data_IF_627319685773
#
_entry.id   IF_627319685773
#
_cell.length_a   1.000
_cell.length_b   1.000
_cell.length_c   1.000
_cell.angle_alpha   90.00
_cell.angle_beta   90.00
_cell.angle_gamma   90.00
#
_symmetry.space_group_name_H-M   'P 1'
#
loop_
_entity.id
_entity.type
_entity.pdbx_description
1 polymer ?
#
# COMPACT_ATOMS: atom_id res chain seq x y z
N UNK A 1 9.64 -19.25 5.94
CA UNK A 1 7.89 -19.32 5.50
C UNK A 1 7.98 -17.48 6.30
N UNK A 2 6.68 -16.61 6.07
CA UNK A 2 6.28 -15.51 6.48
C UNK A 2 5.04 -15.78 7.66
N UNK A 3 5.11 -15.29 8.73
CA UNK A 3 4.55 -15.04 9.78
C UNK A 3 3.49 -13.99 9.61
N UNK A 4 3.81 -12.74 8.91
CA UNK A 4 3.43 -11.57 8.69
C UNK A 4 3.56 -10.51 7.98
N UNK A 5 2.82 -10.62 6.59
CA UNK A 5 3.46 -10.15 5.48
C UNK A 5 2.24 -9.01 5.37
N UNK A 6 2.82 -7.83 5.35
CA UNK A 6 2.21 -6.54 4.67
C UNK A 6 2.31 -6.12 3.24
N UNK A 7 1.12 -6.37 2.53
CA UNK A 7 1.17 -5.94 1.09
C UNK A 7 0.98 -4.47 1.10
N UNK A 8 1.55 -3.82 0.17
CA UNK A 8 1.17 -2.53 0.16
C UNK A 8 0.50 -2.58 -1.30
N UNK A 9 -0.50 -1.88 -1.64
CA UNK A 9 -1.23 -1.42 -2.93
C UNK A 9 -2.24 -0.17 -2.98
N UNK A 10 -1.60 0.23 -4.81
CA UNK A 10 -2.17 1.60 -4.85
C UNK A 10 -3.62 1.36 -5.19
N UNK A 11 -4.48 0.55 -5.34
CA UNK A 11 -5.57 0.33 -5.50
C UNK A 11 -5.93 0.42 -7.10
N UNK A 12 -4.96 0.16 -7.79
CA UNK A 12 -5.05 -0.20 -9.14
C UNK A 12 -5.19 -1.34 -9.77
N UNK A 13 -5.60 -1.67 -10.81
CA UNK A 13 -5.48 -2.92 -11.07
C UNK A 13 -4.21 -3.73 -11.28
N UNK A 14 -3.06 -3.42 -11.27
CA UNK A 14 -2.33 -3.87 -11.14
C UNK A 14 -1.92 -4.22 -8.97
N UNK A 15 -2.51 -4.23 -8.30
CA UNK A 15 -2.76 -4.32 -7.08
C UNK A 15 -2.97 -6.02 -7.10
N UNK A 16 -3.65 -6.06 -7.99
CA UNK A 16 -4.20 -7.75 -8.07
C UNK A 16 -3.08 -8.45 -7.95
N UNK A 17 -1.98 -8.02 -9.09
CA UNK A 17 -0.37 -8.64 -9.19
C UNK A 17 0.07 -9.01 -7.68
N UNK A 18 0.08 -7.41 -7.04
CA UNK A 18 0.49 -7.72 -5.66
C UNK A 18 0.03 -8.56 -4.53
N UNK A 19 -1.40 -8.51 -5.09
CA UNK A 19 -2.24 -9.39 -4.07
C UNK A 19 -1.93 -10.87 -4.09
N UNK A 20 -1.91 -10.88 -5.44
CA UNK A 20 -1.58 -13.02 -5.97
C UNK A 20 -0.09 -13.39 -5.26
N UNK A 21 0.62 -12.09 -5.26
CA UNK A 21 2.21 -12.77 -4.93
C UNK A 21 1.86 -12.82 -3.57
N UNK A 22 0.94 -11.65 -2.24
CA UNK A 22 1.57 -12.18 -1.11
C UNK A 22 0.52 -13.15 -0.69
N UNK A 23 -0.72 -13.93 -1.71
CA UNK A 23 -1.48 -14.53 -1.09
C UNK A 23 -0.83 -15.84 -0.94
N UNK A 24 0.29 -16.02 -2.82
CA UNK A 24 1.43 -16.82 -3.05
C UNK A 24 2.08 -17.29 -1.39
N UNK A 25 2.98 -16.05 -0.93
CA UNK A 25 3.97 -16.30 -0.08
C UNK A 25 3.28 -16.47 1.08
N UNK A 26 2.04 -15.95 1.69
CA UNK A 26 1.47 -16.46 2.53
C UNK A 26 1.17 -18.49 2.49
N UNK A 27 1.61 -18.96 1.57
CA UNK A 27 1.12 -20.56 1.70
C UNK A 27 -0.24 -20.82 1.92
N UNK A 28 -0.80 -20.16 1.45
CA UNK A 28 -2.73 -20.40 1.64
C UNK A 28 -3.31 -20.24 3.13
N UNK A 29 -2.50 -19.13 4.04
CA UNK A 29 -2.97 -18.42 5.08
C UNK A 29 -3.03 -17.26 5.19
N UNK A 30 -4.33 -16.84 4.46
CA UNK A 30 -4.39 -15.59 4.10
C UNK A 30 -4.56 -14.43 5.27
N UNK A 31 -4.99 -15.27 6.56
CA UNK A 31 -5.00 -14.47 8.07
C UNK A 31 -3.34 -13.94 8.46
N UNK A 32 -2.38 -14.66 7.65
CA UNK A 32 -1.36 -13.40 8.24
C UNK A 32 -1.01 -12.57 6.88
N UNK A 33 -1.50 -12.23 6.14
CA UNK A 33 -1.68 -11.03 5.62
C UNK A 33 -2.09 -9.82 6.39
N UNK A 34 -1.37 -8.82 5.93
CA UNK A 34 -2.16 -6.86 6.38
C UNK A 34 -1.88 -6.70 4.90
N UNK A 35 -2.87 -5.96 4.64
CA UNK A 35 -3.11 -4.61 3.54
C UNK A 35 -2.82 -3.19 4.12
N UNK A 36 -2.36 -2.49 3.08
CA UNK A 36 -1.88 -1.25 3.55
C UNK A 36 -2.12 -0.38 1.72
N UNK A 37 -2.54 0.91 2.40
CA UNK A 37 -3.03 2.17 1.31
C UNK A 37 -2.34 3.10 1.65
N UNK A 38 -1.51 4.40 1.03
CA UNK A 38 -1.08 4.98 1.91
C UNK A 38 -1.86 6.27 1.02
N UNK A 39 -2.79 7.13 1.26
CA UNK A 39 -3.21 8.31 0.57
C UNK A 39 -2.15 9.64 0.83
N UNK A 40 -1.85 10.23 -0.24
CA UNK A 40 -0.96 11.38 0.08
C UNK A 40 -1.60 12.42 0.19
N UNK A 41 -1.42 13.14 1.30
CA UNK A 41 -1.95 14.65 1.19
C UNK A 41 -2.19 15.63 0.02
N UNK A 42 -3.85 15.47 -0.22
CA UNK A 42 -4.04 16.45 -1.56
C UNK A 42 -3.21 18.22 -1.51
N UNK A 43 -2.78 18.89 -0.21
CA UNK A 43 -2.18 19.85 -0.39
C UNK A 43 -0.79 19.88 -0.88
N UNK A 44 0.10 18.61 -0.45
CA UNK A 44 1.36 18.39 -1.21
C UNK A 44 1.57 18.07 -2.38
N UNK A 45 0.88 17.52 -3.16
CA UNK A 45 0.06 17.33 -4.52
C UNK A 45 0.27 18.45 -5.54
N UNK A 46 -0.68 19.42 -4.90
CA UNK A 46 -1.05 21.18 -5.69
C UNK A 46 0.04 21.77 -5.19
N UNK A 47 0.59 22.05 -4.29
CA UNK A 47 0.80 23.25 -3.36
C UNK A 47 0.46 24.09 -3.10
N UNK A 48 -1.03 23.99 -2.74
CA UNK A 48 -1.99 25.03 -3.52
C UNK A 48 -2.07 25.92 -1.81
N UNK A 49 -1.94 27.54 -2.05
CA UNK A 49 -2.79 27.77 -0.76
C UNK A 49 -4.27 28.10 -1.30
N UNK A 50 -4.76 27.20 -0.85
CA UNK A 50 -6.14 26.92 -1.62
C UNK A 50 -6.87 27.16 -0.66
N UNK A 51 -7.91 27.36 -0.68
CA UNK A 51 -9.64 27.29 0.05
C UNK A 51 -9.91 26.10 1.22
N UNK A 52 -8.62 25.72 2.12
CA UNK A 52 -8.38 25.31 3.23
C UNK A 52 -9.69 23.84 3.05
N UNK A 53 -10.90 24.88 3.35
CA UNK A 53 -12.02 23.77 3.14
C UNK A 53 -12.48 22.84 2.21
N UNK A 54 -11.85 22.82 1.44
CA UNK A 54 -12.15 21.99 -0.12
C UNK A 54 -10.91 21.24 -0.23
N UNK A 55 -10.03 21.58 0.09
CA UNK A 55 -8.73 21.02 0.49
C UNK A 55 -9.04 19.64 1.58
N UNK A 56 -9.85 19.99 2.45
CA UNK A 56 -9.65 19.20 3.67
C UNK A 56 -11.12 17.84 3.36
N UNK A 57 -12.30 18.40 2.27
CA UNK A 57 -13.01 17.92 1.95
C UNK A 57 -12.86 17.24 0.69
N UNK A 58 -11.81 16.83 -0.02
CA UNK A 58 -11.17 16.38 -0.78
C UNK A 58 -10.49 14.95 -0.24
N UNK A 59 -9.66 15.50 1.05
CA UNK A 59 -8.46 14.66 1.57
C UNK A 59 -9.71 13.09 2.30
N UNK A 60 -10.41 14.24 2.94
CA UNK A 60 -11.29 13.12 4.05
C UNK A 60 -12.28 12.12 2.57
N UNK A 61 -12.66 12.64 1.58
CA UNK A 61 -13.22 11.49 0.73
C UNK A 61 -12.51 10.97 -0.05
N UNK A 62 -11.10 11.09 -0.10
CA UNK A 62 -9.90 10.43 -0.45
C UNK A 62 -9.78 8.69 0.54
N UNK A 63 -9.61 9.52 1.38
CA UNK A 63 -9.39 8.31 2.73
C UNK A 63 -10.13 7.91 2.68
N UNK A 64 -12.05 8.18 2.47
CA UNK A 64 -12.61 7.21 3.07
C UNK A 64 -12.97 6.16 2.04
N UNK A 65 -13.02 6.49 0.60
CA UNK A 65 -13.18 5.52 -0.87
C UNK A 65 -11.84 5.21 -0.40
N UNK A 66 -10.67 5.32 -0.30
CA UNK A 66 -9.76 3.88 -0.17
C UNK A 66 -9.56 3.30 1.03
N UNK A 67 -10.56 3.58 2.44
CA UNK A 67 -10.97 2.21 3.15
C UNK A 67 -11.76 1.71 2.87
N UNK A 68 -12.79 2.39 1.97
CA UNK A 68 -13.53 1.14 1.95
C UNK A 68 -13.17 0.47 0.49
N UNK A 69 -12.78 0.21 -0.29
CA UNK A 69 -12.01 -0.33 -1.64
C UNK A 69 -11.07 -1.40 -1.09
N UNK A 70 -10.39 -0.92 0.45
CA UNK A 70 -9.07 -1.89 1.20
C UNK A 70 -10.02 -3.09 1.59
N UNK A 71 -11.05 -2.04 2.40
CA UNK A 71 -11.67 -3.53 3.14
C UNK A 71 -12.72 -4.59 2.42
N UNK A 72 -12.88 -4.48 0.98
CA UNK A 72 -13.81 -4.74 0.16
C UNK A 72 -12.77 -5.86 -0.33
N UNK A 73 -11.75 -5.56 -0.70
CA UNK A 73 -10.33 -6.28 -0.83
C UNK A 73 -10.14 -7.38 0.45
N UNK A 74 -9.97 -7.13 1.35
CA UNK A 74 -9.93 -7.81 2.50
C UNK A 74 -11.02 -8.94 2.51
N UNK A 75 -12.26 -8.39 2.66
CA UNK A 75 -13.25 -9.46 2.64
C UNK A 75 -12.88 -10.36 1.55
N UNK A 76 -12.60 -9.89 0.20
CA UNK A 76 -12.83 -11.00 -0.80
C UNK A 76 -11.25 -11.67 -0.55
N UNK A 77 -10.60 -11.28 0.07
CA UNK A 77 -9.25 -12.60 0.55
C UNK A 77 -9.63 -13.40 1.78
N UNK A 78 -11.00 -13.45 2.58
CA UNK A 78 -11.15 -13.28 3.98
C UNK A 78 -9.79 -12.85 4.60
N UNK A 79 -9.66 -11.59 4.72
CA UNK A 79 -8.68 -10.75 5.52
C UNK A 79 -9.66 -10.09 6.74
N UNK A 80 -9.39 -10.57 7.91
CA UNK A 80 -9.93 -9.54 9.04
C UNK A 80 -9.98 -7.89 8.18
N UNK A 81 -10.69 -7.25 8.19
CA UNK A 81 -10.86 -5.67 7.80
C UNK A 81 -9.71 -4.64 8.74
N UNK A 82 -9.68 -5.62 10.78
CA UNK A 82 -8.73 -4.97 11.26
C UNK A 82 -7.21 -5.24 10.32
N UNK A 83 -7.45 -5.71 9.66
CA UNK A 83 -5.70 -5.90 8.91
C UNK A 83 -5.60 -4.97 7.75
N UNK A 84 -6.49 -4.63 7.41
CA UNK A 84 -6.41 -3.41 5.99
C UNK A 84 -6.79 -2.03 7.09
N UNK A 85 -5.35 -1.56 6.50
CA UNK A 85 -4.66 -0.20 6.54
C UNK A 85 -4.43 0.67 5.85
N UNK A 86 -5.57 1.97 6.08
CA UNK A 86 -5.20 3.27 5.13
C UNK A 86 -4.83 4.15 6.19
N UNK A 87 -3.67 4.77 5.45
CA UNK A 87 -2.83 5.65 6.43
C UNK A 87 -2.69 7.26 5.21
N UNK A 88 -2.58 8.43 5.62
CA UNK A 88 -2.12 9.34 5.06
C UNK A 88 -0.29 9.61 5.63
N UNK A 89 0.09 9.90 4.26
CA UNK A 89 1.35 11.00 4.57
C UNK A 89 2.63 10.23 3.14
N UNK A 90 3.63 10.17 3.38
CA UNK A 90 3.94 9.27 2.23
C UNK A 90 4.31 8.58 1.95
N UNK A 91 3.72 7.26 0.98
CA UNK A 91 4.23 6.17 0.70
C UNK A 91 5.21 5.09 1.39
N UNK A 92 6.42 5.67 1.11
CA UNK A 92 7.62 5.13 1.44
C UNK A 92 7.70 4.83 2.93
N UNK A 93 7.55 6.19 3.47
CA UNK A 93 8.10 6.12 5.05
C UNK A 93 7.49 5.40 5.84
N UNK A 94 5.38 5.84 5.91
CA UNK A 94 4.20 5.02 5.97
C UNK A 94 4.43 3.67 6.22
N UNK A 95 4.46 3.23 4.93
CA UNK A 95 4.83 1.51 4.97
C UNK A 95 5.93 0.96 5.73
N UNK A 96 7.10 1.72 5.23
CA UNK A 96 8.23 0.91 6.40
C UNK A 96 7.98 0.93 7.98
N UNK A 97 7.40 2.01 8.79
CA UNK A 97 6.59 2.37 9.57
C UNK A 97 5.54 1.45 10.52
N UNK A 98 4.53 1.28 8.91
CA UNK A 98 3.35 -0.16 9.60
C UNK A 98 4.41 -1.52 9.50
N UNK A 99 4.87 -1.47 8.75
CA UNK A 99 5.73 -2.62 8.82
C UNK A 99 6.68 -2.92 9.95
N UNK A 100 7.36 -1.96 10.78
CA UNK A 100 7.64 -2.00 12.33
C UNK A 100 6.44 -2.43 13.33
N UNK A 101 5.74 -1.83 13.15
CA UNK A 101 4.92 -1.67 13.82
C UNK A 101 3.98 -2.99 14.29
N UNK A 102 3.96 -3.54 13.30
CA UNK A 102 2.83 -4.98 12.80
C UNK A 102 4.08 -5.57 13.12
N UNK A 103 5.54 -5.86 13.28
CA UNK A 103 6.54 -6.72 13.07
C UNK A 103 6.07 -7.57 11.81
N UNK A 104 6.23 -7.17 10.77
CA UNK A 104 6.28 -8.26 9.45
C UNK A 104 7.75 -8.40 9.34
N UNK A 105 7.35 -10.17 8.57
CA UNK A 105 8.46 -10.74 8.18
C UNK A 105 8.70 -10.46 6.56
N UNK A 106 7.85 -10.03 6.02
CA UNK A 106 8.12 -9.48 4.45
C UNK A 106 7.08 -8.30 3.99
N UNK A 107 7.59 -7.26 3.22
CA UNK A 107 6.75 -6.75 2.25
C UNK A 107 6.06 -6.29 0.80
N UNK A 108 4.65 -7.09 0.44
CA UNK A 108 4.89 -7.15 -0.91
C UNK A 108 4.39 -6.06 -1.47
N UNK A 109 5.44 -5.33 -2.42
CA UNK A 109 5.24 -4.01 -3.12
C UNK A 109 5.16 -3.72 -4.70
N UNK A 110 4.70 -3.18 -5.35
CA UNK A 110 4.65 -3.15 -6.65
C UNK A 110 5.88 -2.66 -7.28
N UNK A 111 6.55 -3.10 -8.61
CA UNK A 111 7.65 -2.33 -9.11
C UNK A 111 7.10 -1.19 -9.22
N UNK A 112 6.52 -0.26 -9.57
CA UNK A 112 5.84 0.78 -9.79
C UNK A 112 4.82 1.17 -9.39
N UNK A 113 4.41 2.92 -8.97
CA UNK A 113 2.90 3.25 -8.69
C UNK A 113 2.12 2.88 -10.54
N UNK A 114 1.02 3.38 -9.94
CA UNK A 114 -0.58 3.62 -10.93
C UNK A 114 -0.32 4.84 -12.12
N UNK A 115 0.40 5.88 -11.17
CA UNK A 115 0.45 7.08 -11.53
C UNK A 115 1.49 7.57 -13.25
N UNK A 116 1.30 6.71 -14.05
CA UNK A 116 2.19 6.78 -14.91
C UNK A 116 3.67 6.93 -14.39
N UNK A 117 4.51 6.57 -13.79
CA UNK A 117 5.71 6.48 -12.87
C UNK A 117 6.67 5.32 -13.68
N UNK A 118 7.39 6.06 -14.92
CA UNK A 118 7.78 4.91 -15.87
C UNK A 118 9.64 4.85 -14.94
N UNK A 119 9.65 4.75 -14.12
CA UNK A 119 10.82 4.61 -13.23
C UNK A 119 10.70 3.23 -13.11
N UNK A 120 12.17 2.59 -13.41
CA UNK A 120 12.17 1.21 -13.28
C UNK A 120 11.73 0.51 -12.04
N UNK A 121 12.09 1.32 -10.82
CA UNK A 121 11.47 0.83 -9.57
C UNK A 121 10.93 2.19 -9.01
N UNK A 122 9.33 1.78 -8.67
CA UNK A 122 8.84 3.15 -8.26
C UNK A 122 9.46 3.68 -7.14
N UNK A 123 9.75 4.96 -6.88
CA UNK A 123 9.88 5.62 -5.76
C UNK A 123 9.96 5.07 -4.51
N UNK A 124 8.73 4.92 -4.43
CA UNK A 124 8.06 3.78 -2.91
C UNK A 124 8.76 3.04 -2.87
N UNK A 125 8.34 1.79 -3.80
CA UNK A 125 9.32 0.77 -3.48
C UNK A 125 10.89 1.01 -3.03
N UNK A 126 11.45 1.70 -3.70
CA UNK A 126 12.79 1.77 -3.62
C UNK A 126 12.93 2.41 -2.02
N UNK A 127 12.24 3.31 -1.91
CA UNK A 127 11.96 3.91 0.13
C UNK A 127 11.47 2.57 0.37
N UNK A 128 10.83 2.18 0.53
CA UNK A 128 10.32 1.00 1.23
C UNK A 128 11.79 -0.02 1.42
N UNK A 129 12.41 -0.41 0.32
CA UNK A 129 13.83 -1.20 0.56
C UNK A 129 14.75 -0.44 1.20
N UNK A 130 15.40 0.85 1.13
CA UNK A 130 16.00 0.99 1.70
C UNK A 130 16.09 1.52 3.12
N UNK A 131 14.95 1.71 3.53
CA UNK A 131 14.74 1.29 4.98
C UNK A 131 14.07 0.09 6.06
N UNK A 132 14.08 -0.84 4.53
CA UNK A 132 13.05 -2.23 5.31
C UNK A 132 14.06 -2.79 6.49
N UNK A 133 13.40 -3.29 7.62
CA UNK A 133 14.08 -4.20 8.59
C UNK A 133 13.45 -5.80 8.67
N UNK A 134 13.15 -5.91 7.64
CA UNK A 134 12.27 -7.31 7.15
C UNK A 134 12.55 -7.48 5.11
N UNK A 135 12.38 -8.74 4.82
CA UNK A 135 12.45 -8.95 3.46
C UNK A 135 11.38 -7.94 2.85
N UNK A 136 11.78 -7.89 0.93
CA UNK A 136 11.11 -7.05 0.47
C UNK A 136 10.80 -7.84 -0.78
N UNK A 137 9.54 -7.81 -1.15
CA UNK A 137 9.19 -8.78 -2.29
C UNK A 137 8.78 -7.58 -3.44
N UNK A 138 9.55 -7.30 -3.99
CA UNK A 138 8.82 -6.37 -5.58
C UNK A 138 8.24 -7.29 -6.29
N UNK A 139 7.01 -6.94 -6.37
CA UNK A 139 6.56 -7.64 -8.16
C UNK A 139 6.43 -6.36 -8.88
N UNK A 140 7.10 -7.40 -10.04
CA UNK A 140 6.70 -6.37 -11.26
C UNK A 140 5.56 -6.18 -12.27
N UNK A 141 5.07 -4.87 -12.18
CA UNK A 141 3.74 -4.79 -12.40
C UNK A 141 3.79 -3.56 -13.96
N UNK A 142 2.97 -3.31 -14.20
CA UNK A 142 3.04 -2.62 -15.39
C UNK A 142 2.40 -3.33 -16.61
N UNK A 143 2.98 -2.66 -17.85
CA UNK A 143 2.92 -3.12 -18.98
C UNK A 143 4.67 -3.55 -19.46
N UNK A 144 4.45 -4.77 -20.04
CA UNK A 144 5.82 -5.64 -20.72
C UNK A 144 5.99 -4.83 -21.70
#
# INVERSE_FOLDING_TARGET
>A
MYNTILAAVDLSKDSLKVLDKAVAVANGDNSNIHLVHVVEPVAAAYSMDIYAVNVIEIQQEAISMAEKKLKEIAKQLGIDEIKAHTLLGAPGPEIRNLAAEINADAVVIGSHGHSGWKILLGSTAIKVLHGATCDVLTVHVGED
#
